data_IF_363408974433
#
_entry.id   IF_363408974433
#
_cell.length_a   1.000
_cell.length_b   1.000
_cell.length_c   1.000
_cell.angle_alpha   90.00
_cell.angle_beta   90.00
_cell.angle_gamma   90.00
#
_symmetry.space_group_name_H-M   'P 1'
#
loop_
_entity.id
_entity.type
_entity.pdbx_description
1 polymer ?
#
# COMPACT_ATOMS: atom_id res chain seq x y z
N UNK A 1 8.61 23.94 -8.19
CA UNK A 1 9.79 22.55 -8.07
C UNK A 1 8.90 21.85 -7.22
N UNK A 2 9.77 20.92 -7.44
CA UNK A 2 8.46 20.19 -6.02
C UNK A 2 8.53 20.46 -4.84
N UNK A 3 10.00 20.84 -4.36
CA UNK A 3 10.29 21.24 -2.62
C UNK A 3 9.40 22.46 -2.67
N UNK A 4 9.11 23.04 -3.60
CA UNK A 4 8.40 24.40 -2.67
C UNK A 4 7.02 23.60 -3.05
N UNK A 5 6.30 23.13 -3.45
CA UNK A 5 4.65 22.48 -3.59
C UNK A 5 4.80 21.33 -1.77
N UNK A 6 5.56 20.75 -1.45
CA UNK A 6 6.17 20.40 -0.28
C UNK A 6 6.54 20.94 1.21
N UNK A 7 6.48 22.32 0.99
CA UNK A 7 6.45 23.17 2.02
C UNK A 7 7.23 23.92 2.01
N UNK A 8 8.74 23.62 0.79
CA UNK A 8 9.42 25.11 0.73
C UNK A 8 11.05 24.32 2.08
N UNK A 9 11.98 25.45 1.84
CA UNK A 9 12.50 25.05 3.08
C UNK A 9 11.66 25.26 4.38
N UNK A 10 10.79 25.75 4.22
CA UNK A 10 10.18 26.04 6.01
C UNK A 10 9.01 25.14 5.96
N UNK A 11 9.03 24.08 4.75
CA UNK A 11 8.33 23.30 5.47
C UNK A 11 8.82 21.65 6.62
N UNK A 12 9.52 21.96 7.11
CA UNK A 12 10.77 21.15 8.06
C UNK A 12 10.56 19.52 7.40
N UNK A 13 11.48 18.95 7.53
CA UNK A 13 11.84 17.46 7.71
C UNK A 13 11.23 16.96 8.98
N UNK A 14 10.56 15.40 9.27
CA UNK A 14 10.38 14.99 10.08
C UNK A 14 10.33 13.53 9.96
N UNK A 15 11.03 12.77 10.88
CA UNK A 15 11.61 11.25 10.70
C UNK A 15 11.13 10.99 12.42
N UNK A 16 9.76 10.29 12.14
CA UNK A 16 9.10 9.57 12.99
C UNK A 16 9.79 8.25 13.16
N UNK A 17 10.22 8.26 14.51
CA UNK A 17 11.10 6.62 14.90
C UNK A 17 9.87 6.25 16.52
N UNK A 18 9.64 4.64 16.52
CA UNK A 18 9.66 3.74 17.31
C UNK A 18 9.22 2.46 17.26
N UNK A 19 9.14 1.71 18.52
CA UNK A 19 9.90 0.08 18.56
C UNK A 19 9.06 -0.49 17.50
N UNK A 20 9.75 -1.71 17.17
CA UNK A 20 8.77 -2.85 16.33
C UNK A 20 7.32 -2.89 16.64
N UNK A 21 6.38 -3.06 15.80
CA UNK A 21 4.68 -2.84 15.86
C UNK A 21 4.38 -1.73 16.03
N UNK A 22 5.01 -0.64 15.91
CA UNK A 22 5.05 0.80 15.74
C UNK A 22 3.87 1.10 14.65
N UNK A 23 2.96 1.85 14.26
CA UNK A 23 2.48 2.13 12.86
C UNK A 23 2.35 3.75 12.70
N UNK A 24 2.61 4.81 11.61
CA UNK A 24 2.84 5.78 10.97
C UNK A 24 1.93 5.56 9.97
N UNK A 25 0.54 6.10 10.10
CA UNK A 25 -0.47 6.79 9.18
C UNK A 25 -0.08 8.08 8.46
N UNK A 26 -0.33 8.03 6.64
CA UNK A 26 -0.39 9.39 6.08
C UNK A 26 -0.98 8.94 4.64
N UNK A 27 -1.42 10.67 4.21
CA UNK A 27 -1.59 10.42 3.43
C UNK A 27 -1.47 9.96 2.00
N UNK A 28 -1.91 9.80 1.02
CA UNK A 28 -1.09 9.52 -0.74
C UNK A 28 0.10 9.98 -0.96
N UNK A 29 -0.57 11.91 -1.05
CA UNK A 29 0.17 12.76 -1.23
C UNK A 29 1.09 13.36 -0.35
N UNK A 30 1.09 12.81 0.80
CA UNK A 30 2.67 13.13 0.97
C UNK A 30 4.17 13.12 0.65
N UNK A 31 4.85 13.91 0.63
CA UNK A 31 6.18 13.47 0.05
C UNK A 31 6.94 13.09 1.12
N UNK A 32 7.43 11.58 0.96
CA UNK A 32 8.04 10.56 1.91
C UNK A 32 9.32 10.16 0.62
N UNK A 33 10.75 9.94 1.87
CA UNK A 33 11.45 9.36 1.20
C UNK A 33 12.22 8.39 2.23
N UNK A 34 12.88 7.74 2.49
CA UNK A 34 14.00 7.26 3.58
C UNK A 34 15.73 7.23 3.04
N UNK A 35 16.49 7.53 3.36
CA UNK A 35 17.96 7.45 3.47
C UNK A 35 18.16 6.02 2.82
N UNK A 36 19.71 5.71 2.68
CA UNK A 36 20.15 4.50 2.94
C UNK A 36 20.65 4.06 4.19
N UNK A 37 20.47 2.83 4.65
CA UNK A 37 20.65 2.16 5.48
C UNK A 37 22.40 2.09 5.75
N UNK A 38 22.75 2.45 6.49
CA UNK A 38 24.79 2.28 6.75
C UNK A 38 24.91 1.69 8.26
N UNK A 39 23.70 1.13 8.89
CA UNK A 39 23.92 0.56 10.76
C UNK A 39 24.01 -0.60 10.22
N UNK A 40 24.47 -1.76 11.14
CA UNK A 40 24.50 -3.40 11.25
C UNK A 40 22.83 -3.72 11.61
N UNK A 41 21.59 -2.96 11.42
CA UNK A 41 20.81 -3.51 11.67
C UNK A 41 19.75 -3.23 10.94
N UNK A 42 18.71 -4.16 10.72
CA UNK A 42 17.62 -4.21 9.66
C UNK A 42 16.87 -3.32 9.86
N UNK A 43 16.36 -2.34 8.72
CA UNK A 43 14.58 -1.92 8.82
C UNK A 43 13.77 -2.13 7.96
N UNK A 44 13.15 -3.23 8.77
CA UNK A 44 12.16 -3.63 8.02
C UNK A 44 10.66 -3.07 8.24
N UNK A 45 10.21 -2.44 7.32
CA UNK A 45 8.65 -2.14 7.30
C UNK A 45 8.19 -2.61 6.26
N UNK A 46 6.81 -2.71 6.49
CA UNK A 46 5.62 -3.20 6.02
C UNK A 46 4.58 -2.27 5.48
N UNK A 47 4.35 -2.09 3.96
CA UNK A 47 3.49 -1.04 3.94
C UNK A 47 1.96 -1.43 3.09
N UNK A 48 1.00 -0.69 3.84
CA UNK A 48 -0.16 -0.75 3.32
C UNK A 48 -0.77 0.49 2.75
N UNK A 49 -1.06 0.32 1.37
CA UNK A 49 -1.79 1.08 0.92
C UNK A 49 -3.40 1.04 0.38
N UNK A 50 -3.95 1.61 1.47
CA UNK A 50 -5.08 1.59 1.11
C UNK A 50 -6.13 2.66 0.35
N UNK A 51 -7.11 2.47 -0.37
CA UNK A 51 -7.98 3.06 -0.76
C UNK A 51 -9.24 2.91 -0.66
N UNK A 52 -10.22 4.26 -0.79
CA UNK A 52 -11.79 3.92 -0.81
C UNK A 52 -11.85 3.30 -2.42
N UNK A 53 -12.81 2.43 -1.98
CA UNK A 53 -13.63 1.83 -2.85
C UNK A 53 -14.17 2.75 -4.13
N UNK A 54 -14.90 4.24 -3.50
CA UNK A 54 -15.87 5.29 -4.38
C UNK A 54 -14.40 5.41 -5.40
N UNK A 55 -12.74 5.36 -5.11
CA UNK A 55 -11.75 6.03 -5.58
C UNK A 55 -10.89 4.81 -6.63
N UNK A 56 -11.51 3.73 -6.85
CA UNK A 56 -11.04 2.36 -7.40
C UNK A 56 -10.18 2.58 -8.83
N UNK A 57 -9.17 2.30 -9.62
CA UNK A 57 -8.38 2.27 -10.59
C UNK A 57 -9.42 2.13 -11.42
N UNK A 58 -9.89 3.13 -12.30
CA UNK A 58 -9.83 2.84 -14.07
C UNK A 58 -9.89 1.90 -15.01
N UNK A 59 -8.57 1.59 -14.81
CA UNK A 59 -7.47 0.71 -15.99
C UNK A 59 -6.78 0.40 -15.45
N UNK A 60 -6.19 -0.93 -16.17
CA UNK A 60 -5.18 -2.05 -15.51
C UNK A 60 -3.96 -1.94 -15.94
N UNK A 61 -3.25 -0.44 -15.84
CA UNK A 61 -1.42 -0.15 -16.73
C UNK A 61 -0.75 -0.73 -15.64
N UNK A 62 -0.84 -1.28 -15.04
CA UNK A 62 0.17 -2.40 -14.40
C UNK A 62 -0.60 -3.73 -13.59
N UNK A 63 0.49 -4.52 -13.20
CA UNK A 63 0.12 -6.05 -12.82
C UNK A 63 -0.38 -5.84 -11.13
N UNK A 64 -1.28 -6.96 -11.04
CA UNK A 64 -1.93 -7.23 -9.99
C UNK A 64 -1.52 -6.32 -8.76
N UNK A 65 -0.18 -7.26 -8.48
CA UNK A 65 0.70 -7.32 -7.19
C UNK A 65 1.10 -6.01 -7.14
N UNK A 66 0.86 -4.78 -8.17
CA UNK A 66 1.60 -3.49 -8.11
C UNK A 66 0.14 -2.38 -7.68
N UNK A 67 -0.92 -2.79 -8.45
CA UNK A 67 -2.14 -2.49 -8.62
C UNK A 67 -3.56 -3.47 -8.54
N UNK A 68 -4.16 -3.25 -7.49
CA UNK A 68 -5.18 -4.74 -6.94
C UNK A 68 -6.19 -4.26 -7.77
N UNK A 69 -7.15 -5.20 -8.24
CA UNK A 69 -8.06 -5.14 -9.01
C UNK A 69 -9.64 -5.55 -8.55
N UNK A 70 -9.25 -6.38 -7.36
CA UNK A 70 -10.37 -6.86 -6.29
C UNK A 70 -10.74 -5.84 -5.04
N UNK A 71 -12.27 -4.87 -5.48
CA UNK A 71 -12.65 -4.04 -4.70
C UNK A 71 -13.26 -4.21 -3.74
N UNK A 72 -13.56 -5.54 -3.62
CA UNK A 72 -14.45 -5.71 -2.10
C UNK A 72 -14.35 -5.30 -0.78
N UNK A 73 -15.00 -4.75 -0.42
CA UNK A 73 -14.69 -3.77 0.88
C UNK A 73 -13.61 -4.62 2.06
N UNK A 74 -12.47 -4.43 2.80
CA UNK A 74 -12.07 -5.36 3.94
C UNK A 74 -12.94 -5.65 5.20
N UNK A 75 -12.42 -6.21 5.74
CA UNK A 75 -13.35 -6.84 6.46
C UNK A 75 -12.36 -6.79 7.59
N UNK A 76 -12.71 -6.25 9.29
CA UNK A 76 -11.90 -6.53 10.53
C UNK A 76 -11.79 -7.97 10.80
N UNK A 77 -10.76 -8.82 10.87
CA UNK A 77 -10.65 -10.06 11.66
C UNK A 77 -10.59 -9.83 13.26
N UNK A 78 -11.45 -10.72 13.85
CA UNK A 78 -11.05 -10.85 15.16
C UNK A 78 -9.63 -10.09 16.00
N UNK A 79 -9.79 -9.73 17.08
CA UNK A 79 -8.98 -9.00 17.67
C UNK A 79 -7.41 -10.06 18.04
N UNK A 80 -7.64 -11.42 17.87
CA UNK A 80 -6.20 -12.30 18.30
C UNK A 80 -5.99 -12.71 16.89
N UNK A 81 -6.42 -12.24 16.25
CA UNK A 81 -6.33 -13.02 14.92
C UNK A 81 -4.72 -12.71 14.11
N UNK A 82 -3.90 -12.36 14.88
CA UNK A 82 -2.25 -12.51 14.61
C UNK A 82 -1.98 -13.79 15.84
N UNK A 83 -2.13 -14.25 16.69
CA UNK A 83 -2.21 -15.28 17.48
C UNK A 83 -2.85 -16.26 17.28
N UNK A 84 -4.11 -16.57 16.58
CA UNK A 84 -4.87 -17.69 16.18
C UNK A 84 -5.19 -17.64 14.72
N UNK A 85 -4.96 -19.00 14.29
CA UNK A 85 -5.45 -19.19 12.94
C UNK A 85 -6.97 -18.33 12.62
N UNK A 86 -7.01 -18.14 11.46
CA UNK A 86 -8.71 -17.30 11.04
C UNK A 86 -8.51 -17.98 9.82
N UNK A 87 -9.54 -18.94 9.37
CA UNK A 87 -9.89 -18.56 7.99
C UNK A 87 -10.11 -17.04 7.04
N UNK A 88 -8.84 -17.05 6.29
CA UNK A 88 -8.61 -16.16 5.33
C UNK A 88 -8.18 -16.60 3.82
N UNK A 89 -8.97 -16.09 2.94
CA UNK A 89 -8.81 -16.11 1.37
C UNK A 89 -7.05 -15.62 1.08
N UNK A 90 -6.52 -16.63 0.56
CA UNK A 90 -5.21 -16.20 0.14
C UNK A 90 -4.75 -16.69 -1.17
N UNK A 91 -5.74 -15.90 -2.35
CA UNK A 91 -5.73 -16.65 -3.62
C UNK A 91 -4.61 -16.55 -4.34
N UNK A 92 -3.47 -16.36 -4.08
CA UNK A 92 -2.25 -16.59 -4.50
C UNK A 92 -0.85 -17.12 -3.58
N UNK A 93 -2.04 -18.01 -2.90
CA UNK A 93 -0.84 -18.95 -1.48
C UNK A 93 -0.37 -19.99 -2.28
N UNK A 94 -0.69 -20.89 -3.83
CA UNK A 94 0.12 -21.31 -4.87
C UNK A 94 0.78 -20.86 -5.66
N UNK A 95 1.25 -19.34 -5.45
CA UNK A 95 1.82 -18.49 -6.61
C UNK A 95 0.95 -17.39 -7.23
N UNK A 96 1.51 -16.47 -8.44
CA UNK A 96 0.86 -15.30 -8.71
C UNK A 96 0.09 -15.74 -9.75
N UNK A 97 -0.88 -15.89 -9.71
CA UNK A 97 -2.04 -16.35 -11.31
C UNK A 97 -1.30 -15.45 -12.19
N UNK A 98 -1.13 -16.03 -13.67
CA UNK A 98 -0.68 -15.59 -14.95
C UNK A 98 -1.50 -14.26 -15.49
N UNK A 99 -2.63 -14.38 -15.18
CA UNK A 99 -4.18 -13.09 -15.50
C UNK A 99 -3.70 -11.87 -14.18
N UNK A 100 -2.99 -11.94 -13.17
CA UNK A 100 -2.30 -10.89 -12.74
C UNK A 100 -0.98 -9.86 -13.19
N UNK A 101 -0.64 -10.74 -14.45
CA UNK A 101 0.76 -9.75 -15.39
C UNK A 101 -0.31 -9.36 -16.49
N UNK A 102 -1.20 -9.88 -16.68
CA UNK A 102 -1.85 -8.98 -17.89
C UNK A 102 -2.46 -7.44 -17.64
N UNK A 103 -1.87 -6.15 -18.83
CA UNK A 103 -2.37 -5.28 -18.08
C UNK A 103 -3.28 -4.53 -19.82
N UNK A 104 -3.79 -3.27 -19.32
CA UNK A 104 -4.14 -2.88 -20.48
C UNK A 104 -4.67 -1.39 -20.43
N UNK A 105 -4.63 -0.75 -21.49
CA UNK A 105 -4.71 0.81 -21.66
C UNK A 105 -6.33 0.89 -21.67
N UNK A 106 -7.49 -0.17 -21.60
CA UNK A 106 -8.87 0.28 -21.83
C UNK A 106 -9.49 0.83 -20.57
N UNK A 107 -10.45 1.27 -20.62
CA UNK A 107 -10.94 1.75 -19.32
C UNK A 107 -11.97 0.39 -19.27
N UNK A 108 -12.34 0.53 -17.61
CA UNK A 108 -13.07 -0.24 -17.06
C UNK A 108 -14.55 0.02 -17.10
N UNK A 109 -15.09 -0.72 -17.35
CA UNK A 109 -16.75 -0.58 -17.65
C UNK A 109 -17.18 0.68 -16.23
N UNK A 110 -17.66 1.08 -16.42
CA UNK A 110 -18.22 1.69 -15.08
C UNK A 110 -19.02 0.48 -14.10
N UNK A 111 -18.76 0.31 -13.08
CA UNK A 111 -19.95 -0.08 -12.11
C UNK A 111 -21.66 0.27 -12.45
N UNK A 112 -22.29 -0.44 -12.28
CA UNK A 112 -23.88 0.45 -12.28
C UNK A 112 -23.94 0.50 -10.70
#
# INVERSE_FOLDING_TARGET
MLVEKAGGRNGGIVTPTGPAGSMMLFHSCLVHASGSNLSPWNRVSVYLSLCAISNHIRRHKRVEWIAHRDFTPITCLPDDCLTRSYPVDLPWAEGTPASAAVTSEDRLAEAA
#
